data_IF_776960718967
#
_entry.id   IF_776960718967
#
_cell.length_a   1.000
_cell.length_b   1.000
_cell.length_c   1.000
_cell.angle_alpha   90.00
_cell.angle_beta   90.00
_cell.angle_gamma   90.00
#
_symmetry.space_group_name_H-M   'P 1'
#
loop_
_entity.id
_entity.type
_entity.pdbx_description
1 polymer ?
#
# COMPACT_ATOMS: atom_id res chain seq x y z
N UNK A 1 12.09 4.34 -23.88
CA UNK A 1 12.19 4.45 -22.51
C UNK A 1 10.96 3.74 -21.71
N UNK A 2 11.34 2.79 -21.01
CA UNK A 2 9.77 2.30 -20.31
C UNK A 2 10.48 3.21 -18.94
N UNK A 3 9.40 3.53 -18.37
CA UNK A 3 9.58 4.82 -17.46
C UNK A 3 10.18 3.83 -16.21
N UNK A 4 11.09 4.65 -14.69
CA UNK A 4 11.36 3.79 -13.79
C UNK A 4 10.32 3.42 -12.79
N UNK A 5 8.96 3.59 -13.10
CA UNK A 5 7.75 3.12 -12.20
C UNK A 5 7.06 1.83 -12.71
N UNK A 6 7.49 1.36 -14.09
CA UNK A 6 6.69 0.41 -14.80
C UNK A 6 7.34 -1.08 -14.18
N UNK A 7 8.75 -0.65 -13.28
CA UNK A 7 9.26 -2.05 -12.89
C UNK A 7 9.47 -1.48 -11.09
N UNK A 8 8.43 -0.95 -11.16
CA UNK A 8 8.57 -0.53 -9.13
C UNK A 8 8.00 -2.53 -8.36
N UNK A 9 9.29 -2.86 -8.15
CA UNK A 9 9.10 -4.30 -7.44
C UNK A 9 8.97 -3.79 -5.74
N UNK A 10 7.71 -4.50 -5.14
CA UNK A 10 7.04 -4.39 -4.11
C UNK A 10 8.28 -5.57 -3.04
N UNK A 11 8.42 -5.02 -2.07
CA UNK A 11 9.44 -5.96 -0.90
C UNK A 11 9.27 -5.57 0.50
N UNK A 12 9.51 -6.31 0.89
CA UNK A 12 8.83 -6.50 2.67
C UNK A 12 8.61 -5.07 3.27
N UNK A 13 9.39 -4.64 3.12
CA UNK A 13 9.61 -3.10 3.69
C UNK A 13 8.53 -2.08 3.13
N UNK A 14 8.40 -2.00 1.96
CA UNK A 14 7.03 -1.33 1.32
C UNK A 14 5.85 -1.49 1.79
N UNK A 15 5.76 -2.55 2.10
CA UNK A 15 4.69 -3.47 2.80
C UNK A 15 4.53 -3.01 3.95
N UNK A 16 4.97 -2.91 4.58
CA UNK A 16 5.03 -2.64 6.26
C UNK A 16 4.94 -1.15 6.35
N UNK A 17 5.90 -0.12 5.18
CA UNK A 17 5.50 1.26 5.53
C UNK A 17 3.94 1.66 5.01
N UNK A 18 3.46 0.62 3.86
CA UNK A 18 2.12 1.07 3.40
C UNK A 18 1.25 1.11 4.57
N UNK A 19 1.51 0.53 5.40
CA UNK A 19 0.93 0.14 6.68
C UNK A 19 1.01 0.54 7.54
N UNK A 20 2.59 1.23 8.25
CA UNK A 20 2.32 1.62 9.82
C UNK A 20 2.86 3.53 9.47
N UNK A 21 3.08 3.54 8.56
CA UNK A 21 3.13 5.36 8.23
C UNK A 21 1.93 5.93 8.18
N UNK A 22 0.88 5.50 8.10
CA UNK A 22 -0.46 6.01 8.30
C UNK A 22 -0.91 6.41 9.17
N UNK A 23 -0.52 5.43 10.70
CA UNK A 23 -0.83 5.43 12.10
C UNK A 23 -0.27 6.64 12.71
N UNK A 24 -0.93 7.56 13.05
CA UNK A 24 -1.04 9.00 13.76
C UNK A 24 0.15 8.49 14.71
N UNK A 25 0.14 7.40 15.79
CA UNK A 25 1.24 7.15 16.59
C UNK A 25 2.27 6.11 16.12
N UNK A 26 2.36 6.04 15.18
CA UNK A 26 3.43 4.90 14.41
C UNK A 26 3.02 3.46 15.21
N UNK A 27 2.26 3.08 15.74
CA UNK A 27 2.09 2.01 16.60
C UNK A 27 0.90 1.12 15.85
N UNK A 28 0.88 0.31 15.96
CA UNK A 28 0.04 -0.98 15.21
C UNK A 28 -0.13 -2.20 16.01
N UNK A 29 -1.56 -2.70 15.95
CA UNK A 29 -1.38 -4.25 16.37
C UNK A 29 -0.95 -5.45 15.89
N UNK A 30 -0.27 -6.34 15.92
CA UNK A 30 0.31 -7.04 15.05
C UNK A 30 -0.60 -8.14 13.95
N UNK A 31 -1.78 -8.50 14.78
CA UNK A 31 -2.50 -8.80 13.52
C UNK A 31 -3.21 -8.12 12.47
N UNK A 32 -3.41 -6.59 12.59
CA UNK A 32 -3.99 -5.82 12.25
C UNK A 32 -3.13 -5.53 11.05
N UNK A 33 -1.54 -5.38 11.59
CA UNK A 33 -0.67 -5.27 10.18
C UNK A 33 -0.40 -6.04 9.35
N UNK A 34 -0.46 -7.72 9.84
CA UNK A 34 -0.43 -9.03 9.22
C UNK A 34 -1.56 -8.92 8.63
N UNK A 35 -2.90 -8.73 8.45
CA UNK A 35 -4.32 -8.28 8.15
C UNK A 35 -4.05 -7.41 6.80
N UNK A 36 -3.00 -6.19 7.31
CA UNK A 36 -2.99 -5.31 6.14
C UNK A 36 -2.27 -5.33 5.42
N UNK A 37 -0.56 -6.05 5.48
CA UNK A 37 0.08 -6.93 4.45
C UNK A 37 -0.67 -8.12 3.82
N UNK A 38 -1.55 -8.75 3.70
CA UNK A 38 -1.82 -10.17 3.04
C UNK A 38 -2.54 -8.81 2.37
N UNK A 39 -3.60 -8.02 2.59
CA UNK A 39 -4.59 -7.60 1.67
C UNK A 39 -3.86 -6.48 0.42
N UNK A 40 -2.88 -6.21 0.92
CA UNK A 40 -2.15 -5.32 -0.19
C UNK A 40 -0.69 -6.47 -0.98
N UNK A 41 -0.30 -7.41 -0.60
CA UNK A 41 -0.10 -8.72 -1.26
C UNK A 41 -1.07 -9.30 -2.50
N UNK A 42 -2.26 -9.53 -1.80
CA UNK A 42 -3.40 -9.87 -2.69
C UNK A 42 -3.55 -8.93 -3.86
N UNK A 43 -3.64 -7.25 -3.26
CA UNK A 43 -4.02 -6.71 -4.71
C UNK A 43 -3.25 -6.53 -5.21
N UNK A 44 -1.70 -6.36 -4.89
CA UNK A 44 -0.64 -6.44 -5.85
C UNK A 44 -0.38 -7.31 -6.93
N UNK A 45 -0.93 -9.00 -6.53
CA UNK A 45 -1.17 -9.93 -7.27
C UNK A 45 -2.03 -9.39 -8.20
N UNK A 46 -3.31 -9.77 -7.92
CA UNK A 46 -4.28 -9.19 -8.62
C UNK A 46 -4.05 -8.24 -9.91
N UNK A 47 -3.97 -7.42 -9.47
CA UNK A 47 -3.30 -6.16 -10.56
C UNK A 47 -2.33 -5.88 -11.49
N UNK A 48 -1.45 -6.67 -10.95
CA UNK A 48 0.17 -6.40 -11.63
C UNK A 48 0.67 -7.66 -11.92
N UNK A 49 0.10 -8.85 -10.93
CA UNK A 49 1.01 -10.22 -11.40
C UNK A 49 1.78 -10.53 -10.31
N UNK A 50 2.04 -11.75 -10.06
CA UNK A 50 3.32 -12.11 -9.26
C UNK A 50 4.36 -11.69 -9.29
N UNK A 51 4.92 -11.15 -10.27
CA UNK A 51 6.27 -10.53 -10.72
C UNK A 51 6.36 -9.15 -10.17
N UNK A 52 5.73 -8.88 -9.49
CA UNK A 52 5.45 -7.08 -8.94
C UNK A 52 6.20 -7.28 -7.82
N UNK A 53 6.04 -8.09 -7.10
CA UNK A 53 6.25 -9.15 -5.80
C UNK A 53 8.21 -9.34 -5.48
N UNK A 54 9.12 -9.04 -4.58
CA UNK A 54 10.02 -9.68 -4.62
C UNK A 54 10.03 -11.22 -4.00
N UNK A 55 11.22 -11.65 -5.23
CA UNK A 55 10.81 -13.38 -4.07
C UNK A 55 11.05 -13.55 -2.74
N UNK A 56 11.67 -12.47 -1.75
CA UNK A 56 11.53 -12.77 -0.40
C UNK A 56 9.83 -12.03 0.63
N UNK A 57 9.15 -12.28 -0.40
CA UNK A 57 8.15 -11.02 -0.19
C UNK A 57 7.29 -13.20 -0.24
N UNK A 58 7.79 -13.53 1.50
CA UNK A 58 6.68 -14.79 1.71
C UNK A 58 5.57 -14.50 2.48
N UNK A 59 5.36 -15.27 3.76
CA UNK A 59 3.83 -14.49 4.65
C UNK A 59 4.29 -13.56 5.47
N UNK A 60 2.82 -12.88 5.57
CA UNK A 60 2.66 -11.50 6.25
C UNK A 60 3.68 -11.69 7.70
N UNK A 61 3.80 -13.08 8.40
CA UNK A 61 4.57 -12.94 9.33
C UNK A 61 6.28 -12.72 9.21
N UNK A 62 6.68 -13.56 8.24
CA UNK A 62 7.90 -12.97 7.49
C UNK A 62 8.03 -11.87 7.37
N UNK A 63 7.21 -11.26 6.75
CA UNK A 63 7.72 -9.58 6.44
C UNK A 63 7.89 -9.23 7.24
N UNK A 64 7.03 -8.90 8.49
CA UNK A 64 7.56 -8.36 9.36
C UNK A 64 8.95 -9.11 10.45
N UNK A 65 9.26 -9.84 10.80
CA UNK A 65 10.16 -10.50 11.27
C UNK A 65 11.15 -9.99 10.07
N UNK A 66 11.19 -10.17 8.77
CA UNK A 66 12.47 -9.09 7.90
C UNK A 66 12.57 -8.20 8.21
N UNK A 67 11.58 -6.65 8.46
CA UNK A 67 11.39 -5.86 8.37
C UNK A 67 11.77 -5.33 10.10
N UNK A 68 11.36 -6.13 11.08
CA UNK A 68 11.99 -6.22 12.30
C UNK A 68 13.66 -6.08 12.90
N UNK A 69 13.90 -7.42 11.54
CA UNK A 69 15.55 -7.51 11.84
C UNK A 69 16.13 -6.53 11.21
N UNK A 70 15.86 -5.76 10.70
CA UNK A 70 16.41 -4.75 9.66
C UNK A 70 16.17 -3.25 10.63
N UNK A 71 15.99 -3.39 11.84
CA UNK A 71 15.48 -2.32 12.66
C UNK A 71 14.72 -1.45 12.34
N UNK A 72 13.58 -1.10 10.71
CA UNK A 72 12.40 -0.26 10.72
C UNK A 72 11.14 -0.65 12.24
N UNK A 73 11.15 -1.09 12.37
CA UNK A 73 10.15 -1.80 13.34
C UNK A 73 10.64 -2.54 14.91
N UNK A 74 9.87 -1.98 15.40
CA UNK A 74 9.98 -3.28 16.86
C UNK A 74 9.09 -3.69 17.42
N UNK A 75 8.95 -4.86 17.99
CA UNK A 75 7.62 -5.57 19.13
C UNK A 75 7.95 -4.98 20.33
N UNK A 76 6.74 -4.61 20.91
CA UNK A 76 6.68 -4.38 22.50
C UNK A 76 6.77 -5.80 23.32
N UNK A 77 7.54 -6.38 24.28
CA UNK A 77 7.86 -7.69 25.25
C UNK A 77 6.86 -8.31 25.51
N UNK A 78 5.80 -7.73 26.07
CA UNK A 78 4.84 -7.91 26.66
C UNK A 78 3.27 -7.74 25.40
N UNK A 79 3.22 -7.35 24.96
CA UNK A 79 1.88 -6.86 23.94
C UNK A 79 2.27 -7.06 22.58
N UNK A 80 1.00 -7.49 22.07
CA UNK A 80 0.64 -7.29 20.75
C UNK A 80 1.44 -6.27 19.43
N UNK A 81 2.11 -5.35 19.94
CA UNK A 81 2.02 -3.87 19.64
C UNK A 81 3.06 -4.15 18.90
N UNK A 82 3.41 -3.36 17.43
CA UNK A 82 4.07 -3.00 16.68
C UNK A 82 4.52 -1.60 16.91
N UNK A 83 5.55 -1.04 16.39
CA UNK A 83 6.22 0.34 16.69
C UNK A 83 7.32 0.77 15.58
N UNK A 84 7.46 1.94 14.67
CA UNK A 84 8.46 3.01 14.15
C UNK A 84 9.20 3.69 15.52
N UNK A 85 10.30 4.11 15.28
CA UNK A 85 10.64 5.43 15.94
C UNK A 85 10.74 6.36 14.86
N UNK A 86 10.31 7.87 15.04
CA UNK A 86 10.34 8.82 14.10
C UNK A 86 11.54 9.26 13.30
N UNK A 87 12.39 8.52 13.21
CA UNK A 87 13.63 8.52 12.49
C UNK A 87 13.32 7.27 11.22
N UNK A 88 12.72 5.97 11.61
CA UNK A 88 12.17 4.91 10.85
C UNK A 88 11.18 5.64 10.14
N UNK A 89 10.18 5.96 10.46
CA UNK A 89 9.17 6.99 9.94
C UNK A 89 9.60 7.54 8.51
N UNK A 90 10.42 8.01 8.72
CA UNK A 90 10.78 9.12 7.58
C UNK A 90 11.87 8.41 7.06
N UNK A 91 12.37 6.98 6.64
CA UNK A 91 12.63 5.96 5.91
C UNK A 91 12.00 5.17 5.59
N UNK A 92 10.90 4.91 6.46
CA UNK A 92 9.64 3.98 5.73
C UNK A 92 8.52 5.19 4.53
N UNK A 93 9.05 6.41 4.71
CA UNK A 93 8.12 7.01 3.97
C UNK A 93 8.46 7.21 2.62
N UNK A 94 10.22 7.15 2.38
CA UNK A 94 10.54 7.28 0.79
C UNK A 94 10.01 5.27 0.69
N UNK A 95 10.04 4.46 0.91
CA UNK A 95 10.06 3.05 0.80
C UNK A 95 7.91 3.09 0.37
N UNK A 96 7.49 3.57 1.28
CA UNK A 96 5.94 3.87 0.65
C UNK A 96 5.84 4.48 -0.53
N UNK A 97 6.57 5.52 -0.58
CA UNK A 97 6.31 6.58 -1.92
C UNK A 97 6.96 6.06 -2.79
N UNK A 98 7.61 5.01 -3.30
CA UNK A 98 8.19 4.07 -4.26
C UNK A 98 7.33 3.36 -5.34
N UNK A 99 6.07 2.87 -4.13
CA UNK A 99 4.77 1.97 -4.43
C UNK A 99 3.46 2.44 -4.08
N UNK A 100 3.69 4.23 -3.71
CA UNK A 100 2.10 4.59 -3.58
C UNK A 100 0.98 4.37 -4.85
N UNK A 101 1.75 4.20 -5.97
CA UNK A 101 1.17 4.53 -7.32
C UNK A 101 0.51 3.17 -7.71
N UNK A 102 1.27 1.83 -7.34
CA UNK A 102 0.51 0.59 -7.50
C UNK A 102 -0.90 0.58 -6.70
N UNK A 103 -1.36 1.71 -5.61
CA UNK A 103 -2.40 1.22 -4.80
C UNK A 103 -3.55 2.35 -4.67
N UNK A 104 -2.77 3.31 -5.84
CA UNK A 104 -3.92 4.44 -5.79
C UNK A 104 -5.33 4.64 -6.27
N UNK A 105 -5.09 3.70 -7.36
CA UNK A 105 -6.92 3.43 -7.77
C UNK A 105 -7.47 2.74 -7.18
N UNK A 106 -7.03 1.19 -6.53
CA UNK A 106 -8.22 0.41 -5.43
C UNK A 106 -8.32 1.38 -4.07
N UNK A 107 -7.16 1.94 -3.95
CA UNK A 107 -7.31 2.87 -3.00
C UNK A 107 -8.61 4.00 -2.70
N UNK A 108 -8.52 4.43 -4.21
CA UNK A 108 -9.66 5.69 -4.54
C UNK A 108 -11.03 5.13 -4.67
N UNK A 109 -11.42 3.62 -5.58
CA UNK A 109 -12.26 2.63 -5.13
C UNK A 109 -12.74 2.70 -3.82
N UNK A 110 -11.95 2.22 -3.08
CA UNK A 110 -12.53 1.62 -1.66
C UNK A 110 -12.98 2.94 -0.82
N UNK A 111 -12.11 4.25 -0.82
CA UNK A 111 -12.33 5.19 -0.18
C UNK A 111 -14.16 5.76 -0.44
N UNK A 112 -14.18 6.12 -1.98
CA UNK A 112 -15.69 5.66 -2.75
C UNK A 112 -16.40 5.24 -2.38
N UNK A 113 -16.75 3.65 -2.13
CA UNK A 113 -17.35 2.83 -1.81
C UNK A 113 -17.76 2.97 0.08
N UNK A 114 -16.52 2.84 0.29
CA UNK A 114 -16.80 3.68 1.99
C UNK A 114 -17.61 4.64 2.62
N UNK A 115 -17.63 5.96 1.43
CA UNK A 115 -18.12 7.07 1.78
C UNK A 115 -19.48 6.91 1.03
N UNK A 116 -20.06 6.03 0.49
CA UNK A 116 -21.31 6.02 0.27
C UNK A 116 -22.54 5.31 1.19
N UNK A 117 -22.99 5.82 1.61
CA UNK A 117 -23.95 5.45 2.75
C UNK A 117 -24.84 4.68 2.49
N UNK A 118 -25.49 4.62 1.52
CA UNK A 118 -26.82 3.64 1.09
C UNK A 118 -25.75 2.91 -0.24
N UNK A 119 -24.59 3.08 -0.42
CA UNK A 119 -23.79 2.05 -1.48
C UNK A 119 -24.05 3.13 -2.60
N UNK A 120 -22.97 2.85 -3.63
CA UNK A 120 -22.87 3.56 -4.62
C UNK A 120 -22.98 2.20 -6.18
N UNK A 121 -23.49 3.02 -7.33
CA UNK A 121 -23.93 1.80 -8.30
C UNK A 121 -22.35 1.81 -8.93
N UNK A 122 -22.24 0.81 -10.20
CA UNK A 122 -20.62 1.18 -10.28
C UNK A 122 -20.67 2.06 -11.55
N UNK A 123 -21.97 2.60 -12.48
CA UNK A 123 -21.68 3.88 -13.42
C UNK A 123 -21.28 4.94 -12.76
N UNK A 124 -21.98 5.39 -11.57
CA UNK A 124 -21.91 5.72 -10.89
C UNK A 124 -20.19 6.58 -10.13
N UNK A 125 -19.95 5.37 -9.37
CA UNK A 125 -18.61 5.14 -9.03
C UNK A 125 -17.25 4.91 -10.10
N UNK A 126 -17.61 4.24 -11.11
CA UNK A 126 -16.59 4.62 -12.54
C UNK A 126 -16.85 6.26 -13.09
N UNK A 127 -17.72 7.14 -12.84
CA UNK A 127 -17.92 8.79 -13.22
C UNK A 127 -16.86 9.41 -11.90
N UNK A 128 -17.05 9.36 -10.78
CA UNK A 128 -16.75 9.92 -9.79
C UNK A 128 -15.09 9.73 -9.80
N UNK A 129 -14.47 8.06 -10.40
CA UNK A 129 -12.96 8.01 -10.59
C UNK A 129 -12.38 8.30 -11.67
N UNK A 130 -12.93 8.61 -12.59
CA UNK A 130 -13.43 9.26 -13.85
C UNK A 130 -12.15 10.62 -13.80
N UNK A 131 -13.25 11.58 -12.71
CA UNK A 131 -13.21 12.72 -12.19
C UNK A 131 -11.75 13.05 -11.39
N UNK A 132 -11.67 12.46 -10.23
CA UNK A 132 -10.92 12.00 -9.19
C UNK A 132 -9.77 11.44 -9.66
N UNK A 133 -9.30 10.85 -10.03
CA UNK A 133 -7.92 9.72 -10.51
C UNK A 133 -6.87 10.95 -11.15
N UNK A 134 -7.55 11.64 -12.45
CA UNK A 134 -6.12 12.32 -12.70
C UNK A 134 -5.86 13.33 -11.70
N UNK A 135 -5.97 13.59 -10.60
CA UNK A 135 -5.56 14.59 -9.69
C UNK A 135 -4.77 13.64 -8.65
N UNK A 136 -5.25 12.29 -8.63
CA UNK A 136 -4.18 11.81 -7.86
C UNK A 136 -2.98 11.30 -8.46
N UNK A 137 -3.03 10.54 -9.52
CA UNK A 137 -2.10 10.70 -10.77
C UNK A 137 -1.42 11.73 -11.02
N UNK A 138 -1.39 13.13 -11.01
CA UNK A 138 -0.47 13.74 -11.16
C UNK A 138 0.08 14.19 -9.67
N UNK A 139 -0.57 14.25 -8.32
CA UNK A 139 0.73 14.31 -7.54
C UNK A 139 1.35 13.05 -7.22
N UNK A 140 0.87 11.63 -7.43
CA UNK A 140 2.04 10.70 -7.41
C UNK A 140 3.04 10.22 -8.49
N UNK A 141 2.91 11.17 -9.23
CA UNK A 141 3.74 11.64 -10.15
C UNK A 141 4.48 10.13 -11.45
N UNK A 142 3.02 9.52 -11.55
CA UNK A 142 2.84 8.53 -12.52
C UNK A 142 2.76 8.71 -13.67
N UNK A 143 4.05 8.53 -14.39
CA UNK A 143 4.35 9.00 -15.86
C UNK A 143 3.54 8.13 -16.78
N UNK A 144 2.59 7.17 -16.52
CA UNK A 144 1.52 6.57 -17.33
C UNK A 144 -0.02 6.99 -16.90
N UNK A 145 -0.95 7.00 -17.97
CA UNK A 145 -1.88 6.74 -17.70
C UNK A 145 -2.60 5.32 -17.49
N UNK A 146 -2.61 5.17 -16.47
CA UNK A 146 -3.38 4.11 -15.32
C UNK A 146 -4.25 4.09 -16.00
N UNK A 147 -4.98 3.18 -17.12
CA UNK A 147 -6.37 3.34 -17.33
C UNK A 147 -7.38 3.12 -16.22
N UNK A 148 -8.72 3.48 -16.39
CA UNK A 148 -9.31 3.45 -15.30
C UNK A 148 -10.30 2.24 -15.91
N UNK A 149 -10.43 1.52 -16.51
CA UNK A 149 -10.09 0.17 -17.40
C UNK A 149 -9.88 -1.23 -16.15
N UNK A 150 -8.63 -0.50 -15.71
CA UNK A 150 -7.74 -1.76 -15.19
C UNK A 150 -8.39 -1.86 -13.79
N UNK A 151 -8.80 -1.01 -13.39
CA UNK A 151 -8.81 -0.42 -11.72
C UNK A 151 -10.91 -0.96 -11.55
N UNK A 152 -11.49 -1.14 -12.47
CA UNK A 152 -13.14 -0.83 -12.08
C UNK A 152 -13.37 -2.91 -13.09
#
# INVERSE_FOLDING_TARGET
MRSINEQASINPVNLVALAITQRTHLTVHEDALAGQITCYQQLARELHGESTLTANVATDADTIDQVAALGFIQRQSDEPWISCTSAAATLLTWYRNNVLHLFAGPALVALLISRAKDGIGQQQLAEQCRVIYPFVAQELTTGEELTLEAVL
#
